data_IF_416842414764
#
_entry.id   IF_416842414764
#
_cell.length_a   1.000
_cell.length_b   1.000
_cell.length_c   1.000
_cell.angle_alpha   90.00
_cell.angle_beta   90.00
_cell.angle_gamma   90.00
#
_symmetry.space_group_name_H-M   'P 1'
#
loop_
_entity.id
_entity.type
_entity.pdbx_description
1 polymer ?
#
# COMPACT_ATOMS: atom_id res chain seq x y z
N UNK A 1 -5.09 2.81 8.66
CA UNK A 1 -4.60 2.04 7.34
C UNK A 1 -5.46 0.41 7.72
N UNK A 2 -5.66 0.02 8.75
CA UNK A 2 -6.38 -0.93 9.06
C UNK A 2 -7.40 -0.64 10.14
N UNK A 3 -8.42 -1.01 10.20
CA UNK A 3 -9.46 -1.37 10.67
C UNK A 3 -9.06 -1.75 12.52
N UNK A 4 -9.43 -0.25 13.26
CA UNK A 4 -8.92 -1.25 14.65
C UNK A 4 -10.16 -1.24 16.21
N UNK A 5 -9.81 -2.21 16.85
CA UNK A 5 -11.14 -1.87 17.99
C UNK A 5 -10.28 -0.87 19.03
N UNK A 6 -10.99 -1.18 20.33
CA UNK A 6 -10.27 -0.55 21.46
C UNK A 6 -8.51 -0.18 21.18
N UNK A 7 -8.11 0.70 21.17
CA UNK A 7 -7.00 1.00 21.13
C UNK A 7 -5.97 0.75 20.18
N UNK A 8 -4.73 -0.38 19.60
CA UNK A 8 -4.25 -0.45 18.64
C UNK A 8 -4.33 -1.97 18.17
N UNK A 9 -5.67 -2.58 18.43
CA UNK A 9 -5.88 -3.78 18.33
C UNK A 9 -6.49 -4.21 17.38
N UNK A 10 -5.95 -4.82 16.12
CA UNK A 10 -6.29 -4.79 14.40
C UNK A 10 -7.36 -5.47 14.64
N UNK A 11 -8.36 -5.37 13.93
CA UNK A 11 -9.89 -5.97 13.31
C UNK A 11 -8.88 -7.42 12.54
N UNK A 12 -9.78 -8.30 12.13
CA UNK A 12 -9.35 -9.76 11.67
C UNK A 12 -10.61 -9.67 11.04
N UNK A 13 -10.72 -10.98 9.84
CA UNK A 13 -12.03 -11.22 9.12
C UNK A 13 -11.29 -12.89 8.51
N UNK A 14 -12.39 -13.46 8.51
CA UNK A 14 -12.28 -15.23 7.93
C UNK A 14 -12.01 -14.66 6.10
N UNK A 15 -11.70 -15.35 5.50
CA UNK A 15 -11.78 -15.56 4.05
C UNK A 15 -10.95 -16.39 3.80
N UNK A 16 -11.53 -17.02 2.22
CA UNK A 16 -11.55 -18.74 2.05
C UNK A 16 -12.52 -19.60 1.91
N UNK A 17 -12.43 -20.44 0.90
CA UNK A 17 -12.85 -21.98 1.15
C UNK A 17 -12.51 -22.88 0.70
N UNK A 18 -12.24 -24.14 1.27
CA UNK A 18 -13.08 -24.83 2.19
C UNK A 18 -11.99 -24.88 3.89
N UNK A 19 -11.05 -23.91 3.37
CA UNK A 19 -10.19 -23.89 4.76
C UNK A 19 -10.04 -22.11 4.88
N UNK A 20 -11.03 -21.90 5.78
CA UNK A 20 -11.27 -20.14 6.26
C UNK A 20 -9.43 -20.26 6.99
N UNK A 21 -9.03 -18.77 6.45
CA UNK A 21 -7.96 -18.29 6.69
C UNK A 21 -8.17 -16.83 7.56
N UNK A 22 -7.24 -16.05 8.53
CA UNK A 22 -7.80 -14.28 9.06
C UNK A 22 -6.83 -13.83 8.24
N UNK A 23 -7.41 -12.62 7.56
CA UNK A 23 -6.67 -11.44 7.58
C UNK A 23 -7.19 -10.68 7.84
N UNK A 24 -6.09 -9.51 7.88
CA UNK A 24 -6.22 -8.04 8.78
C UNK A 24 -7.12 -7.20 7.48
N UNK A 25 -8.28 -6.45 8.92
CA UNK A 25 -9.18 -5.65 7.85
C UNK A 25 -8.60 -4.18 7.41
N UNK A 26 -8.80 -3.53 6.83
CA UNK A 26 -8.41 -2.34 5.66
C UNK A 26 -9.71 -1.78 6.54
N UNK A 27 -9.22 -0.35 6.90
CA UNK A 27 -10.31 0.55 7.58
C UNK A 27 -11.11 0.88 6.37
N UNK A 28 -12.26 1.38 6.70
CA UNK A 28 -13.64 1.90 5.53
C UNK A 28 -13.20 3.55 4.58
N UNK A 29 -12.10 4.20 6.07
CA UNK A 29 -11.50 5.31 5.36
C UNK A 29 -10.66 4.95 4.24
N UNK A 30 -10.12 3.77 4.47
CA UNK A 30 -9.04 3.42 3.82
C UNK A 30 -9.23 3.03 2.52
N UNK A 31 -10.62 2.13 2.53
CA UNK A 31 -11.45 2.19 1.75
C UNK A 31 -12.06 2.89 0.56
N UNK A 32 -12.65 4.11 1.09
CA UNK A 32 -13.26 5.26 0.39
C UNK A 32 -12.30 5.53 -0.11
N UNK A 33 -10.92 5.83 0.21
CA UNK A 33 -9.70 6.59 -0.63
C UNK A 33 -9.43 6.33 -1.57
N UNK A 34 -9.31 5.10 -1.18
CA UNK A 34 -8.71 3.91 -2.85
C UNK A 34 -9.55 4.25 -3.95
N UNK A 35 -10.85 4.08 -3.53
CA UNK A 35 -11.52 3.85 -4.45
C UNK A 35 -12.44 5.03 -5.06
N UNK A 36 -11.96 6.57 -4.43
CA UNK A 36 -12.20 7.54 -4.46
C UNK A 36 -10.87 7.81 -5.74
N UNK A 37 -9.52 7.63 -5.37
CA UNK A 37 -8.39 7.67 -6.32
C UNK A 37 -8.61 6.71 -7.66
N UNK A 38 -8.36 5.67 -7.21
CA UNK A 38 -9.30 4.45 -8.20
C UNK A 38 -9.93 5.09 -9.64
N UNK A 39 -11.14 5.76 -9.11
CA UNK A 39 -12.22 5.71 -10.05
C UNK A 39 -11.82 6.78 -11.28
N UNK A 40 -10.83 7.66 -10.55
CA UNK A 40 -9.78 8.86 -11.55
C UNK A 40 -9.16 8.30 -12.46
N UNK A 41 -8.98 7.66 -11.99
CA UNK A 41 -7.40 6.54 -13.18
C UNK A 41 -8.81 5.69 -13.82
N UNK A 42 -9.99 4.90 -14.11
CA UNK A 42 -10.63 4.49 -14.74
C UNK A 42 -11.33 5.33 -15.56
N UNK A 43 -11.79 6.46 -14.76
CA UNK A 43 -12.98 7.45 -15.65
C UNK A 43 -11.96 7.61 -16.76
N UNK A 44 -10.29 8.00 -16.32
CA UNK A 44 -9.63 8.86 -17.49
C UNK A 44 -9.28 7.65 -18.66
N UNK A 45 -9.66 6.45 -18.18
CA UNK A 45 -8.55 5.38 -18.86
C UNK A 45 -10.19 5.19 -20.09
N UNK A 46 -11.03 4.99 -20.13
CA UNK A 46 -12.22 5.04 -20.57
C UNK A 46 -12.27 6.19 -21.63
N UNK A 47 -11.82 7.76 -20.58
CA UNK A 47 -12.55 8.50 -21.91
C UNK A 47 -11.29 8.59 -22.94
N UNK A 48 -10.43 7.82 -22.59
CA UNK A 48 -9.17 7.70 -23.52
C UNK A 48 -8.52 9.02 -23.14
N UNK A 49 -8.35 9.77 -22.23
CA UNK A 49 -7.69 10.66 -21.40
C UNK A 49 -6.26 11.03 -21.71
N UNK A 50 -5.83 9.32 -21.14
CA UNK A 50 -4.79 9.12 -20.71
C UNK A 50 -3.61 10.15 -19.65
N UNK A 51 -4.54 11.09 -18.96
CA UNK A 51 -3.89 11.89 -18.17
C UNK A 51 -3.20 11.57 -16.86
N UNK A 52 -3.73 10.34 -16.48
CA UNK A 52 -3.21 10.27 -15.25
C UNK A 52 -2.22 8.66 -15.07
N UNK A 53 -0.82 8.74 -14.62
CA UNK A 53 0.10 7.98 -14.78
C UNK A 53 -0.24 6.21 -13.77
N UNK A 54 -1.00 6.62 -12.86
CA UNK A 54 -1.46 5.69 -11.60
C UNK A 54 -1.74 6.63 -10.07
N UNK A 55 -1.47 5.77 -9.68
CA UNK A 55 -1.55 6.08 -7.99
C UNK A 55 0.15 6.27 -7.72
N UNK A 56 0.30 7.41 -6.75
CA UNK A 56 1.18 6.95 -5.82
C UNK A 56 0.71 7.05 -3.97
N UNK A 57 1.14 6.33 -3.26
CA UNK A 57 0.50 5.84 -2.23
C UNK A 57 1.92 6.00 -1.15
N UNK A 58 1.75 5.90 -0.10
CA UNK A 58 2.13 5.56 1.21
C UNK A 58 1.68 4.96 2.47
N UNK A 59 2.77 4.45 3.23
CA UNK A 59 2.30 3.81 4.67
C UNK A 59 3.20 5.38 5.66
N UNK A 60 2.18 5.72 6.20
CA UNK A 60 2.71 6.61 7.36
C UNK A 60 2.45 6.12 8.90
N UNK A 61 3.12 6.65 9.77
CA UNK A 61 3.41 6.85 11.31
C UNK A 61 3.33 8.14 11.69
N UNK A 62 2.31 8.68 12.71
CA UNK A 62 2.42 10.13 13.40
C UNK A 62 3.55 10.10 14.45
N UNK A 63 4.40 10.79 14.61
CA UNK A 63 5.08 11.33 15.57
C UNK A 63 5.11 12.42 15.95
N UNK A 64 5.58 12.80 17.54
CA UNK A 64 5.45 14.06 17.63
C UNK A 64 5.27 15.58 17.29
N UNK A 65 6.67 15.31 15.92
CA UNK A 65 7.00 16.35 15.30
C UNK A 65 6.75 16.40 13.72
N UNK A 66 5.50 15.39 13.33
CA UNK A 66 5.11 15.13 12.22
C UNK A 66 4.54 13.92 11.78
N UNK A 67 4.80 13.47 10.34
CA UNK A 67 4.16 12.33 10.10
C UNK A 67 5.77 11.62 9.44
N UNK A 68 6.01 10.26 9.63
CA UNK A 68 6.81 10.37 9.52
C UNK A 68 6.41 8.72 8.18
N UNK A 69 6.92 8.57 7.02
CA UNK A 69 7.09 7.72 6.19
C UNK A 69 7.71 6.89 6.51
N UNK A 70 6.49 5.33 6.33
CA UNK A 70 7.49 4.06 6.70
C UNK A 70 7.37 3.09 5.22
N UNK A 71 6.62 3.65 4.04
CA UNK A 71 6.60 2.90 2.89
C UNK A 71 5.94 3.88 1.83
N UNK A 72 6.63 3.72 0.78
CA UNK A 72 6.08 4.47 -0.58
C UNK A 72 6.10 3.80 -1.92
N UNK A 73 5.15 4.02 -2.56
CA UNK A 73 4.92 2.62 -3.68
C UNK A 73 3.75 3.78 -4.71
N UNK A 74 3.75 2.85 -5.74
CA UNK A 74 3.09 2.93 -6.98
C UNK A 74 2.21 1.76 -7.08
N UNK A 75 1.54 2.51 -7.85
CA UNK A 75 0.64 1.33 -9.14
C UNK A 75 0.60 1.95 -10.37
N UNK A 76 1.01 2.01 -11.33
CA UNK A 76 0.77 1.99 -12.64
C UNK A 76 -1.05 1.72 -13.34
N UNK A 77 -0.96 2.60 -13.78
CA UNK A 77 -2.82 2.88 -14.78
C UNK A 77 -2.63 1.63 -15.78
N UNK A 78 -1.24 1.39 -16.32
CA UNK A 78 -0.81 0.63 -17.51
C UNK A 78 -0.35 -0.48 -17.38
N UNK A 79 -1.09 -1.63 -17.24
CA UNK A 79 -0.50 -2.99 -17.09
C UNK A 79 0.75 -2.93 -17.75
N UNK A 80 1.54 -4.01 -17.35
CA UNK A 80 3.19 -4.38 -18.05
C UNK A 80 2.36 -5.36 -19.12
N UNK A 81 1.65 -5.71 -19.29
CA UNK A 81 1.23 -6.38 -20.51
C UNK A 81 0.09 -5.51 -21.40
N UNK A 82 0.52 -5.70 -22.61
CA UNK A 82 -0.39 -5.55 -23.94
C UNK A 82 -1.34 -4.00 -23.71
N UNK A 83 -0.50 -2.84 -23.06
CA UNK A 83 -1.15 -1.81 -22.61
C UNK A 83 -2.31 -1.22 -21.96
N UNK A 84 -3.11 -2.88 -21.61
CA UNK A 84 -4.28 -2.58 -20.95
C UNK A 84 -4.30 -1.92 -19.64
N UNK A 85 -5.16 -1.70 -19.15
CA UNK A 85 -5.64 -1.23 -17.77
C UNK A 85 -4.53 -1.98 -16.94
N UNK A 86 -4.44 -1.35 -15.63
CA UNK A 86 -3.60 -2.41 -14.88
C UNK A 86 -4.69 -3.08 -13.76
N UNK A 87 -4.55 -4.50 -13.83
CA UNK A 87 -5.04 -5.74 -12.81
C UNK A 87 -5.38 -5.06 -11.23
N UNK A 88 -4.26 -4.12 -10.86
CA UNK A 88 -4.08 -3.50 -9.62
C UNK A 88 -5.24 -2.72 -9.07
N UNK A 89 -5.77 -2.24 -10.91
CA UNK A 89 -6.62 -1.11 -10.90
C UNK A 89 -8.34 -1.38 -11.30
N UNK A 90 -8.06 -2.23 -12.43
CA UNK A 90 -9.09 -2.17 -12.92
C UNK A 90 -10.10 -3.24 -12.60
N UNK A 91 -10.07 -3.73 -11.58
CA UNK A 91 -11.31 -4.75 -10.60
C UNK A 91 -11.79 -3.66 -9.23
N UNK A 92 -11.23 -2.16 -8.88
CA UNK A 92 -11.33 -1.71 -8.08
C UNK A 92 -12.83 -1.64 -7.44
N UNK A 93 -13.34 -1.08 -8.69
CA UNK A 93 -15.17 -0.36 -8.64
C UNK A 93 -15.82 -2.28 -7.82
N UNK A 94 -15.31 -3.02 -8.30
CA UNK A 94 -16.10 -4.62 -7.94
C UNK A 94 -15.54 -5.13 -6.90
N UNK A 95 -14.62 -4.71 -6.26
CA UNK A 95 -14.04 -5.31 -4.97
C UNK A 95 -12.84 -4.68 -4.82
N UNK A 96 -12.89 -3.46 -3.46
CA UNK A 96 -11.29 -2.77 -2.85
C UNK A 96 -10.81 -4.10 -2.36
N UNK A 97 -10.91 -5.13 -2.37
CA UNK A 97 -9.56 -6.44 -1.70
C UNK A 97 -8.76 -6.05 -2.45
N UNK A 98 -9.20 -5.99 -4.03
CA UNK A 98 -8.17 -6.00 -5.07
C UNK A 98 -7.25 -4.95 -5.66
N UNK A 99 -7.83 -4.01 -4.90
CA UNK A 99 -6.43 -3.16 -5.28
C UNK A 99 -4.94 -3.32 -5.04
N UNK A 100 -4.62 -3.45 -5.79
CA UNK A 100 -2.82 -3.73 -6.04
C UNK A 100 -2.66 -5.38 -5.05
N UNK A 101 -3.66 -6.14 -5.63
CA UNK A 101 -4.12 -7.17 -5.31
C UNK A 101 -3.95 -7.52 -3.67
N UNK A 102 -4.16 -6.64 -2.68
CA UNK A 102 -4.43 -6.21 -1.22
C UNK A 102 -5.60 -7.49 -1.19
N UNK A 103 -4.86 -8.38 -0.81
CA UNK A 103 -5.99 -9.49 0.07
C UNK A 103 -7.32 -10.47 -0.75
N UNK A 104 -6.44 -10.16 -2.24
CA UNK A 104 -6.76 -11.23 -3.34
C UNK A 104 -6.30 -12.80 -3.07
N UNK A 105 -6.80 -13.75 -2.84
CA UNK A 105 -6.01 -15.24 -2.66
C UNK A 105 -4.74 -15.09 -1.72
N UNK A 106 -4.94 -14.37 -0.50
CA UNK A 106 -3.49 -14.19 0.45
C UNK A 106 -2.08 -13.94 -0.36
N UNK A 107 -2.30 -13.09 -1.61
CA UNK A 107 -1.28 -12.49 -2.36
C UNK A 107 -1.35 -11.24 -2.09
N UNK A 108 -0.27 -10.52 -1.48
CA UNK A 108 0.24 -8.78 -2.41
C UNK A 108 -0.14 -8.44 -1.30
N UNK A 109 0.65 -7.23 -0.28
CA UNK A 109 0.32 -6.30 0.86
C UNK A 109 -0.90 -6.98 1.76
N UNK A 110 -1.73 -6.52 1.57
CA UNK A 110 -2.60 -7.41 3.29
C UNK A 110 -2.48 -8.69 3.21
N UNK A 111 -2.65 -9.75 1.94
CA UNK A 111 -2.87 -10.61 2.12
C UNK A 111 -1.57 -11.75 2.72
N UNK A 112 0.09 -11.02 2.05
CA UNK A 112 0.79 -11.20 2.69
C UNK A 112 1.64 -10.99 3.96
N UNK A 113 1.08 -9.88 4.35
CA UNK A 113 1.42 -9.15 5.35
C UNK A 113 0.39 -9.66 6.76
N UNK A 114 -1.05 -9.63 6.59
CA UNK A 114 -1.28 -11.12 7.03
C UNK A 114 -1.21 -12.48 7.36
N UNK A 115 -0.24 -13.28 6.37
CA UNK A 115 0.37 -14.23 6.58
C UNK A 115 1.66 -14.12 7.27
N UNK A 116 2.35 -12.92 7.37
CA UNK A 116 3.35 -12.35 8.12
C UNK A 116 3.11 -12.20 9.69
N UNK A 117 1.74 -11.83 10.06
CA UNK A 117 1.56 -11.76 11.24
C UNK A 117 0.85 -12.43 12.04
N UNK A 118 -0.09 -13.43 11.28
CA UNK A 118 -1.52 -14.11 11.91
C UNK A 118 -1.14 -15.48 11.87
N UNK A 119 -1.52 -16.00 12.69
CA UNK A 119 -1.62 -17.59 12.71
C UNK A 119 -2.55 -18.11 11.71
N UNK A 120 -1.88 -19.53 11.76
CA UNK A 120 -2.80 -20.70 10.76
C UNK A 120 -2.52 -20.28 9.03
N UNK A 121 -1.28 -19.43 8.67
CA UNK A 121 -0.85 -19.42 7.14
C UNK A 121 0.04 -20.05 6.79
N UNK A 122 0.37 -20.56 6.06
CA UNK A 122 1.27 -21.74 4.96
C UNK A 122 2.59 -20.55 5.29
N UNK A 123 3.63 -21.21 5.64
CA UNK A 123 5.01 -20.83 5.75
C UNK A 123 5.53 -19.94 4.58
N UNK A 124 4.96 -21.08 3.47
CA UNK A 124 5.43 -20.87 2.11
C UNK A 124 4.88 -19.39 1.52
N UNK A 125 3.82 -18.81 1.65
CA UNK A 125 2.88 -17.61 1.50
C UNK A 125 4.03 -16.53 2.25
N UNK A 126 4.55 -16.50 3.47
CA UNK A 126 5.63 -15.51 4.02
C UNK A 126 6.46 -15.06 3.43
N UNK A 127 6.45 -13.73 2.90
CA UNK A 127 7.71 -13.21 2.00
C UNK A 127 8.43 -12.28 3.15
N UNK A 128 9.78 -12.15 3.26
CA UNK A 128 10.96 -11.70 3.55
C UNK A 128 10.10 -9.96 4.08
N UNK A 129 9.92 -9.31 2.98
CA UNK A 129 9.47 -8.17 3.07
C UNK A 129 8.59 -8.05 3.84
N UNK A 130 7.30 -8.93 3.75
CA UNK A 130 6.47 -8.48 5.01
C UNK A 130 6.54 -8.81 6.57
N UNK A 131 7.68 -9.52 6.40
CA UNK A 131 8.39 -9.76 7.60
C UNK A 131 8.85 -8.53 8.62
N UNK A 132 9.36 -7.91 7.57
CA UNK A 132 10.39 -6.11 7.88
C UNK A 132 9.10 -5.78 8.09
N UNK A 133 7.75 -5.67 7.51
CA UNK A 133 6.63 -4.70 8.12
C UNK A 133 6.02 -5.08 8.71
N UNK A 134 5.82 -6.75 9.55
CA UNK A 134 5.16 -7.27 10.27
C UNK A 134 5.73 -7.08 11.56
N UNK A 135 7.52 -6.78 12.20
CA UNK A 135 7.89 -6.44 12.89
C UNK A 135 8.19 -5.23 12.92
N UNK A 136 8.02 -4.08 12.00
CA UNK A 136 7.85 -2.49 12.38
C UNK A 136 6.63 -2.52 12.79
N UNK A 137 5.31 -2.96 12.18
CA UNK A 137 4.32 -2.42 12.46
C UNK A 137 3.63 -3.05 14.01
N UNK A 138 3.75 -4.32 14.07
CA UNK A 138 3.11 -4.66 15.19
C UNK A 138 3.75 -5.63 16.09
N UNK A 139 2.93 -5.51 17.04
CA UNK A 139 3.81 -5.89 18.53
C UNK A 139 4.94 -7.28 18.85
N UNK A 140 3.76 -8.46 18.07
CA UNK A 140 3.91 -9.52 17.51
C UNK A 140 3.62 -10.04 16.43
N UNK A 141 4.22 -11.11 15.80
CA UNK A 141 4.15 -11.64 14.65
C UNK A 141 3.93 -13.14 15.22
N UNK A 142 2.43 -13.71 14.14
CA UNK A 142 2.20 -15.14 14.28
C UNK A 142 1.45 -15.39 15.49
N UNK A 143 0.58 -14.28 15.24
CA UNK A 143 -0.78 -14.24 16.85
C UNK A 143 -2.24 -13.99 16.08
N UNK A 144 -3.21 -14.29 16.84
CA UNK A 144 -4.32 -14.23 16.47
C UNK A 144 -5.41 -13.17 17.13
N UNK A 145 -4.61 -12.63 17.61
CA UNK A 145 -5.01 -11.12 18.44
C UNK A 145 -3.28 -9.51 17.86
N UNK A 146 -3.95 -9.21 16.85
CA UNK A 146 -2.37 -8.48 16.42
C UNK A 146 -2.82 -7.06 16.68
N UNK A 147 -2.47 -6.61 17.33
CA UNK A 147 -1.48 -5.26 18.01
C UNK A 147 -0.74 -4.51 17.00
N UNK A 148 -1.13 -3.36 16.75
CA UNK A 148 -0.20 -1.97 16.12
C UNK A 148 0.67 -1.71 17.12
N UNK A 149 1.97 -1.42 17.10
CA UNK A 149 2.89 -0.99 18.29
C UNK A 149 2.45 0.78 18.20
N UNK A 150 1.82 1.87 17.11
CA UNK A 150 1.38 2.94 16.93
C UNK A 150 0.51 2.59 15.85
N UNK A 151 0.11 4.24 15.70
CA UNK A 151 -1.22 4.11 14.44
C UNK A 151 -0.31 3.93 13.43
N UNK A 152 -1.38 3.63 12.06
CA UNK A 152 -0.42 4.06 10.97
C UNK A 152 -1.52 4.26 10.54
N UNK A 153 -1.30 5.17 9.30
CA UNK A 153 -2.23 5.90 7.97
C UNK A 153 -1.81 5.13 7.14
N UNK A 154 -2.46 5.22 6.22
CA UNK A 154 -2.52 5.27 4.73
C UNK A 154 -3.22 6.23 3.87
N UNK A 155 -2.03 6.52 2.80
CA UNK A 155 -2.43 7.73 1.56
C UNK A 155 -1.95 7.83 0.35
N UNK A 156 -3.19 8.09 -0.62
CA UNK A 156 -2.81 7.68 -1.79
C UNK A 156 -3.40 8.64 -2.84
N UNK A 157 -3.08 9.02 -4.50
CA UNK A 157 -3.25 10.41 -4.53
C UNK A 157 -3.00 9.96 -6.28
N UNK A 158 -4.30 9.89 -7.17
CA UNK A 158 -4.02 9.69 -8.44
C UNK A 158 -2.96 10.96 -9.01
N UNK A 159 -2.33 10.46 -9.75
CA UNK A 159 -0.76 11.48 -10.38
C UNK A 159 -1.22 11.60 -11.80
N UNK A 160 -1.10 12.91 -12.27
CA UNK A 160 -1.46 13.37 -13.84
C UNK A 160 0.09 13.66 -14.05
N UNK A 161 0.32 13.07 -15.47
CA UNK A 161 1.60 13.64 -16.16
C UNK A 161 1.82 14.50 -16.26
N UNK A 162 1.19 15.58 -15.98
CA UNK A 162 1.31 17.26 -15.81
C UNK A 162 1.46 17.81 -14.32
N UNK A 163 1.89 17.00 -13.58
CA UNK A 163 1.73 17.58 -12.16
C UNK A 163 3.43 17.84 -12.04
N UNK A 164 3.68 18.67 -10.71
CA UNK A 164 5.14 19.13 -10.70
C UNK A 164 5.61 18.13 -9.63
N UNK A 165 6.10 17.80 -9.50
CA UNK A 165 6.89 16.80 -8.77
C UNK A 165 7.84 17.67 -7.46
N UNK A 166 8.46 17.73 -6.45
CA UNK A 166 9.19 17.83 -5.34
C UNK A 166 10.02 19.30 -5.53
N UNK A 167 10.24 18.99 -6.95
CA UNK A 167 11.83 19.91 -7.47
C UNK A 167 10.54 20.14 -9.05
N UNK A 168 10.03 21.92 -8.48
CA UNK A 168 9.74 22.56 -9.56
C UNK A 168 10.61 22.49 -11.01
N UNK A 169 12.16 22.76 -10.74
CA UNK A 169 13.08 23.01 -12.02
C UNK A 169 12.74 21.18 -12.76
N UNK A 170 12.23 20.61 -11.92
CA UNK A 170 11.95 19.19 -13.33
C UNK A 170 11.20 19.07 -14.05
N UNK A 171 10.21 20.34 -13.92
CA UNK A 171 8.99 20.35 -14.63
C UNK A 171 7.86 18.98 -14.39
N UNK A 172 7.10 18.45 -14.67
CA UNK A 172 6.02 17.52 -15.00
C UNK A 172 6.50 16.17 -14.52
N UNK A 173 6.74 16.12 -13.56
CA UNK A 173 6.71 14.59 -13.17
C UNK A 173 6.39 13.42 -13.25
N UNK A 174 6.80 12.23 -14.17
CA UNK A 174 5.76 11.15 -14.38
C UNK A 174 6.06 10.00 -13.07
N UNK A 175 5.13 9.64 -12.92
CA UNK A 175 5.01 8.31 -11.61
C UNK A 175 6.02 7.79 -11.09
N UNK A 176 6.44 7.29 -12.23
CA UNK A 176 8.00 6.13 -11.87
C UNK A 176 8.89 7.04 -10.84
N UNK A 177 9.51 8.55 -11.59
CA UNK A 177 10.56 9.01 -11.19
C UNK A 177 10.10 10.21 -10.08
N UNK A 178 8.73 10.55 -9.94
CA UNK A 178 8.59 10.72 -8.07
C UNK A 178 8.48 9.92 -7.12
N UNK A 179 7.89 8.76 -7.73
CA UNK A 179 8.09 7.30 -6.43
C UNK A 179 9.87 7.46 -6.17
N UNK A 180 10.54 7.23 -6.80
CA UNK A 180 12.02 7.44 -6.67
C UNK A 180 12.35 8.57 -5.97
N UNK A 181 12.28 9.82 -6.36
CA UNK A 181 12.26 11.15 -5.85
C UNK A 181 12.16 11.37 -4.20
N UNK A 182 11.10 10.64 -3.99
CA UNK A 182 10.15 10.68 -2.50
C UNK A 182 10.72 9.11 -1.79
N UNK A 183 11.59 8.11 -2.46
CA UNK A 183 11.74 7.42 -1.98
C UNK A 183 13.67 7.81 -1.18
N UNK A 184 14.05 8.78 -1.96
CA UNK A 184 15.70 8.72 -1.78
C UNK A 184 15.38 10.02 -0.54
N UNK A 185 14.21 10.96 -0.61
CA UNK A 185 14.12 12.28 0.38
C UNK A 185 13.83 11.46 1.62
N UNK A 186 12.60 10.68 1.51
CA UNK A 186 12.59 10.06 3.23
C UNK A 186 13.51 9.04 3.45
N UNK A 187 14.73 8.41 2.17
CA UNK A 187 15.89 7.81 2.61
C UNK A 187 16.82 8.19 3.61
N UNK A 188 16.82 9.50 3.24
CA UNK A 188 18.11 10.72 3.46
C UNK A 188 17.30 10.84 4.71
N UNK A 189 16.14 11.44 5.15
CA UNK A 189 15.33 11.81 6.10
C UNK A 189 15.32 10.77 7.03
N UNK A 190 14.65 9.94 6.95
CA UNK A 190 14.18 8.38 8.13
C UNK A 190 14.45 6.85 7.63
N UNK A 191 15.54 6.81 6.96
CA UNK A 191 16.49 5.87 7.00
C UNK A 191 16.50 4.61 7.88
N UNK A 192 16.44 4.71 9.30
CA UNK A 192 16.27 3.88 9.98
C UNK A 192 14.92 3.35 10.17
N UNK A 193 13.69 3.91 9.52
CA UNK A 193 12.52 3.51 9.58
C UNK A 193 11.85 2.83 8.51
N UNK A 194 12.27 3.42 7.05
CA UNK A 194 11.80 3.68 5.95
C UNK A 194 11.75 1.51 5.23
N UNK A 195 10.84 1.22 4.88
CA UNK A 195 10.57 -0.52 4.90
C UNK A 195 10.95 -0.34 3.22
N UNK A 196 11.02 0.69 2.14
CA UNK A 196 11.31 0.11 1.00
C UNK A 196 12.81 -0.73 0.96
N UNK A 197 13.09 -1.11 0.19
CA UNK A 197 14.07 -2.23 -0.18
C UNK A 197 14.63 -1.35 -1.56
N UNK A 198 14.05 -0.89 -2.21
CA UNK A 198 14.88 -0.40 -3.88
C UNK A 198 14.59 1.08 -3.83
N UNK A 199 15.53 1.94 -3.81
CA UNK A 199 15.88 3.30 -4.23
C UNK A 199 16.41 3.59 -2.98
N UNK A 200 16.55 2.84 -1.94
CA UNK A 200 17.22 3.51 -0.61
C UNK A 200 19.14 3.41 -1.01
N UNK A 201 19.41 4.66 0.15
CA UNK A 201 20.71 4.86 0.56
C UNK A 201 21.10 3.42 0.98
N UNK A 202 22.47 2.94 0.59
CA UNK A 202 22.78 1.87 1.25
C UNK A 202 23.34 2.54 2.29
N UNK A 203 23.59 2.18 3.59
CA UNK A 203 24.89 2.83 4.72
C UNK A 203 25.80 1.53 4.23
#
# INVERSE_FOLDING_TARGET
MFETSSGLGVKTKQIGKPTPRSILCRSPEMDALIRAECAKLIDDWKQKAFEYDGLIYMMLKEETEGVVPLYIGKAETIGKTNGNLSINIKNIKTDTQKFARWGDNYKYHIGDLSAAVLLGHDPKEIKYKYIDWAGSLFEKNATDAPVFKRKVFFWTMAWSSKNLGPWIEFGPTRLTFLEYLLIGLASSAFGDVLLNREGRNRA
#
